data_IF_494748522617
#
_entry.id   IF_494748522617
#
_cell.length_a   1.000
_cell.length_b   1.000
_cell.length_c   1.000
_cell.angle_alpha   90.00
_cell.angle_beta   90.00
_cell.angle_gamma   90.00
#
_symmetry.space_group_name_H-M   'P 1'
#
loop_
_entity.id
_entity.type
_entity.pdbx_description
1 polymer ?
#
# COMPACT_ATOMS: atom_id res chain seq x y z
N UNK A 1 15.63 2.88 28.20
CA UNK A 1 14.49 2.68 27.28
C UNK A 1 14.93 2.96 25.23
N UNK A 2 15.13 2.13 25.13
CA UNK A 2 15.20 2.14 23.46
C UNK A 2 14.68 2.79 22.78
N UNK A 3 14.89 3.71 22.12
CA UNK A 3 14.55 4.62 21.20
C UNK A 3 13.56 4.03 20.21
N UNK A 4 12.40 4.16 20.31
CA UNK A 4 11.60 3.11 19.01
C UNK A 4 11.57 3.75 17.58
N UNK A 5 11.69 4.95 17.70
CA UNK A 5 11.84 5.70 16.82
C UNK A 5 13.06 5.85 15.75
N UNK A 6 13.69 4.82 15.88
CA UNK A 6 14.95 4.42 14.84
C UNK A 6 14.66 3.47 13.71
N UNK A 7 13.83 2.96 13.76
CA UNK A 7 13.54 1.36 12.87
C UNK A 7 13.82 1.65 11.41
N UNK A 8 13.17 2.41 10.94
CA UNK A 8 13.36 2.49 9.27
C UNK A 8 14.34 3.18 8.62
N UNK A 9 14.74 4.33 9.53
CA UNK A 9 16.12 5.00 9.30
C UNK A 9 17.62 3.95 8.96
N UNK A 10 17.45 3.09 9.60
CA UNK A 10 18.76 2.55 9.55
C UNK A 10 18.76 1.27 8.47
N UNK A 11 17.75 0.89 8.08
CA UNK A 11 17.92 -0.29 6.77
C UNK A 11 19.01 0.62 5.83
N UNK A 12 18.94 1.34 5.87
CA UNK A 12 19.99 2.07 4.54
C UNK A 12 21.61 1.98 5.34
N UNK A 13 21.93 1.63 6.28
CA UNK A 13 22.78 2.12 7.13
C UNK A 13 24.18 0.77 7.27
N UNK A 14 23.39 -0.32 6.66
CA UNK A 14 24.05 -1.31 6.80
C UNK A 14 24.47 -2.18 5.56
N UNK A 15 24.36 -1.16 4.70
CA UNK A 15 24.81 -1.77 3.11
C UNK A 15 27.10 -2.22 2.91
N UNK A 16 27.10 -2.73 2.91
CA UNK A 16 28.97 -3.14 3.11
C UNK A 16 29.50 -2.31 1.72
N UNK A 17 30.16 -2.05 2.42
CA UNK A 17 31.39 -0.90 1.08
C UNK A 17 31.88 -1.23 -0.12
N UNK A 18 31.18 -2.13 -0.85
CA UNK A 18 31.14 -2.97 -1.92
C UNK A 18 30.55 -2.84 -2.99
N UNK A 19 29.22 -2.66 -2.19
CA UNK A 19 27.50 -2.85 -3.01
C UNK A 19 27.25 -1.54 -3.26
N UNK A 20 27.04 -1.57 -4.94
CA UNK A 20 27.10 -0.12 -5.64
C UNK A 20 25.85 0.92 -6.02
N UNK A 21 25.00 -0.68 -6.02
CA UNK A 21 23.42 0.45 -6.40
C UNK A 21 21.89 -0.50 -5.90
N UNK A 22 22.48 -1.69 -5.44
CA UNK A 22 20.81 -2.92 -4.65
C UNK A 22 21.22 -3.35 -3.97
N UNK A 23 20.21 -3.70 -3.17
CA UNK A 23 20.38 -4.53 -1.98
C UNK A 23 18.63 -5.19 -1.69
N UNK A 24 18.46 -6.52 -1.35
CA UNK A 24 17.30 -6.53 -0.63
C UNK A 24 17.50 -7.71 0.65
N UNK A 25 16.87 -7.62 1.72
CA UNK A 25 16.84 -8.09 2.56
C UNK A 25 15.74 -8.46 3.48
N UNK A 26 15.16 -9.09 4.46
CA UNK A 26 14.73 -9.57 5.31
C UNK A 26 14.55 -8.65 6.92
N UNK A 27 13.53 -8.23 6.76
CA UNK A 27 13.22 -7.34 7.57
C UNK A 27 13.92 -7.82 9.54
N UNK A 28 13.34 -9.17 9.59
CA UNK A 28 13.74 -9.76 10.75
C UNK A 28 15.51 -10.31 10.75
N UNK A 29 16.33 -10.13 9.95
CA UNK A 29 17.39 -10.43 9.50
C UNK A 29 18.48 -8.92 10.20
N UNK A 30 17.27 -8.20 9.73
CA UNK A 30 17.80 -6.92 10.00
C UNK A 30 17.85 -6.78 11.71
N UNK A 31 16.80 -7.07 12.10
CA UNK A 31 16.39 -6.76 13.39
C UNK A 31 17.29 -7.44 14.33
N UNK A 32 17.79 -8.64 14.06
CA UNK A 32 18.64 -9.58 14.76
C UNK A 32 20.15 -9.36 15.08
N UNK A 33 20.77 -8.04 13.85
CA UNK A 33 22.25 -7.87 14.20
C UNK A 33 22.25 -7.33 15.25
N UNK A 34 23.25 -7.22 16.38
CA UNK A 34 24.01 -6.45 17.42
C UNK A 34 23.33 -4.80 16.45
N UNK A 35 23.52 -4.10 17.91
CA UNK A 35 23.48 -2.32 17.30
C UNK A 35 24.80 -2.45 16.87
N UNK A 36 25.33 -2.12 15.64
CA UNK A 36 26.53 -1.51 15.51
C UNK A 36 26.26 0.16 15.19
N UNK A 37 27.61 0.70 15.46
CA UNK A 37 27.26 1.85 15.58
C UNK A 37 26.90 2.84 13.89
N UNK A 38 25.32 2.95 14.19
CA UNK A 38 25.06 3.57 13.01
C UNK A 38 26.00 4.66 11.99
N UNK A 39 25.79 4.00 11.08
CA UNK A 39 27.02 5.08 10.15
C UNK A 39 25.60 5.84 9.65
N UNK A 40 26.30 6.88 9.21
CA UNK A 40 24.98 8.49 8.42
C UNK A 40 23.96 8.13 7.83
N UNK A 41 23.15 8.36 8.03
CA UNK A 41 21.46 8.72 6.90
C UNK A 41 22.44 8.35 5.78
N UNK A 42 21.90 7.61 4.86
CA UNK A 42 22.21 7.54 3.34
C UNK A 42 21.02 8.51 2.39
N UNK A 43 21.51 9.86 2.58
CA UNK A 43 19.87 10.62 1.27
C UNK A 43 19.96 10.44 -0.01
N UNK A 44 20.35 9.71 -0.14
CA UNK A 44 20.22 9.29 -1.96
C UNK A 44 19.44 7.59 -2.37
N UNK A 45 19.18 7.38 -0.99
CA UNK A 45 18.67 5.53 -1.66
C UNK A 45 17.36 5.62 -1.62
N UNK A 46 16.30 5.21 -2.75
CA UNK A 46 15.07 4.82 -2.62
C UNK A 46 14.83 3.29 -1.92
N UNK A 47 13.90 3.24 -1.31
CA UNK A 47 13.58 2.12 -0.56
C UNK A 47 11.98 1.49 -1.17
N UNK A 48 11.72 0.49 -1.02
CA UNK A 48 10.33 -0.57 -0.99
C UNK A 48 10.29 -1.67 -0.26
N UNK A 49 9.57 -1.48 1.13
CA UNK A 49 9.66 -2.29 2.26
C UNK A 49 8.07 -3.07 2.19
N UNK A 50 7.99 -4.04 2.29
CA UNK A 50 6.93 -4.88 2.25
C UNK A 50 6.65 -5.27 4.20
N UNK A 51 5.92 -4.34 4.84
CA UNK A 51 6.06 -4.41 6.25
C UNK A 51 4.88 -5.03 6.60
N UNK A 52 4.64 -5.63 7.59
CA UNK A 52 3.79 -6.80 8.49
C UNK A 52 3.27 -5.99 10.08
N UNK A 53 1.94 -6.42 10.32
CA UNK A 53 1.92 -6.41 11.84
C UNK A 53 1.54 -4.71 11.89
N UNK A 54 1.51 -4.18 13.27
CA UNK A 54 1.21 -3.00 13.59
C UNK A 54 2.30 -1.99 13.79
N UNK A 55 2.16 -0.73 12.86
CA UNK A 55 2.99 0.00 12.47
C UNK A 55 2.52 1.59 12.38
N UNK A 56 3.13 2.70 12.79
CA UNK A 56 3.24 3.62 12.68
C UNK A 56 3.72 4.71 12.07
N UNK A 57 3.48 4.85 10.68
CA UNK A 57 4.26 5.55 9.83
C UNK A 57 3.57 6.85 9.55
N UNK A 58 4.79 8.43 10.44
CA UNK A 58 4.85 9.32 10.05
C UNK A 58 5.30 10.22 9.16
N UNK A 59 5.04 11.30 8.43
CA UNK A 59 5.45 12.21 7.81
C UNK A 59 5.63 13.67 8.73
N UNK A 60 5.83 14.91 8.40
CA UNK A 60 5.79 16.19 9.12
C UNK A 60 4.49 16.60 9.33
N UNK A 61 3.59 16.38 8.15
CA UNK A 61 2.00 17.11 8.29
C UNK A 61 1.50 15.24 8.57
N UNK A 62 1.46 14.14 8.59
CA UNK A 62 0.54 13.06 8.56
C UNK A 62 1.35 12.34 9.74
N UNK A 63 0.28 11.25 10.42
CA UNK A 63 0.40 9.88 11.23
C UNK A 63 -0.41 9.03 10.42
N UNK A 64 -0.04 7.84 10.28
CA UNK A 64 -0.75 7.03 9.22
C UNK A 64 -0.48 5.49 10.07
N UNK A 65 -1.81 5.26 11.00
CA UNK A 65 -1.70 3.84 11.33
C UNK A 65 -1.99 2.18 10.63
N UNK A 66 -1.32 1.43 10.49
CA UNK A 66 -0.79 0.73 9.56
C UNK A 66 -1.21 -0.71 10.30
N UNK A 67 -2.42 -0.76 9.95
CA UNK A 67 -2.78 -2.80 10.95
C UNK A 67 -2.97 -3.60 9.76
N UNK A 68 -1.99 -4.42 9.86
CA UNK A 68 -1.88 -6.09 8.70
C UNK A 68 -0.65 -5.83 7.65
N UNK A 69 -0.78 -6.26 6.30
CA UNK A 69 0.27 -5.99 5.24
C UNK A 69 0.80 -4.64 5.16
N UNK A 70 1.56 -3.89 4.26
CA UNK A 70 1.29 -2.96 3.30
C UNK A 70 2.59 -2.64 2.76
N UNK A 71 2.83 -2.52 1.76
CA UNK A 71 3.51 -1.98 0.77
C UNK A 71 4.24 -0.46 1.08
N UNK A 72 5.22 0.13 1.34
CA UNK A 72 5.71 1.43 1.63
C UNK A 72 7.25 1.69 0.72
N UNK A 73 6.70 2.87 0.46
CA UNK A 73 7.88 3.52 -0.70
C UNK A 73 8.30 4.56 0.54
N UNK A 74 9.68 4.54 0.28
CA UNK A 74 10.56 5.21 0.99
C UNK A 74 11.41 6.12 -0.11
N UNK A 75 11.52 7.59 -0.26
CA UNK A 75 11.90 8.76 -0.86
C UNK A 75 12.80 9.15 -0.28
N UNK A 76 14.18 9.10 -0.90
CA UNK A 76 14.92 10.05 0.15
C UNK A 76 15.23 11.85 0.46
N UNK A 77 14.26 12.37 -0.41
CA UNK A 77 13.79 13.62 -0.42
C UNK A 77 12.89 13.96 0.40
N UNK A 78 11.93 12.89 0.58
CA UNK A 78 10.48 12.99 1.79
C UNK A 78 10.68 11.82 3.11
N UNK A 79 11.07 13.06 4.01
CA UNK A 79 11.61 11.72 5.21
C UNK A 79 10.46 11.28 6.32
N UNK A 80 9.88 10.41 5.36
CA UNK A 80 8.77 9.44 6.07
C UNK A 80 9.63 8.12 7.41
N UNK A 81 9.02 8.85 8.79
CA UNK A 81 9.23 7.55 9.38
C UNK A 81 8.43 6.28 9.80
N UNK A 82 8.43 5.31 9.53
CA UNK A 82 7.74 4.30 9.96
C UNK A 82 8.03 3.72 11.28
N UNK A 83 7.12 3.65 12.39
CA UNK A 83 7.73 2.46 13.97
C UNK A 83 6.85 1.71 14.02
N UNK A 84 7.31 0.93 14.29
CA UNK A 84 6.81 -0.56 15.04
C UNK A 84 5.97 -0.14 16.29
N UNK A 85 4.76 -0.98 16.33
CA UNK A 85 3.87 -0.98 17.84
C UNK A 85 4.46 -2.16 18.14
N UNK A 86 4.13 -3.40 17.08
CA UNK A 86 4.24 -4.89 17.23
C UNK A 86 5.82 -5.36 17.25
N UNK A 87 5.48 -6.41 18.33
CA UNK A 87 7.07 -7.27 18.41
C UNK A 87 7.47 -8.34 17.01
N UNK A 88 6.30 -8.82 16.16
CA UNK A 88 6.60 -9.61 15.99
C UNK A 88 6.44 -9.57 14.66
N UNK A 89 7.47 -8.07 14.09
CA UNK A 89 7.50 -7.49 12.79
C UNK A 89 8.54 -8.77 11.80
N UNK A 90 8.00 -9.30 11.14
CA UNK A 90 8.57 -9.57 9.39
C UNK A 90 8.44 -8.99 8.74
N UNK A 91 8.68 -9.33 7.18
CA UNK A 91 9.21 -7.98 6.10
C UNK A 91 9.83 -8.34 5.16
N UNK A 92 10.07 -7.27 3.91
CA UNK A 92 11.12 -7.17 3.11
C UNK A 92 11.31 -5.74 3.11
N UNK A 93 12.88 -5.57 2.68
CA UNK A 93 13.21 -4.21 2.01
C UNK A 93 14.00 -4.72 1.37
N UNK A 94 13.82 -3.86 0.07
CA UNK A 94 14.62 -3.40 -1.36
C UNK A 94 15.23 -2.39 -1.31
N UNK A 95 16.41 -1.59 -0.91
CA UNK A 95 17.13 -0.45 -1.44
C UNK A 95 18.10 -0.39 -2.37
N UNK A 96 17.97 0.64 -3.01
CA UNK A 96 18.49 1.32 -4.70
C UNK A 96 18.70 2.22 -4.84
N UNK A 97 19.92 2.87 -5.14
CA UNK A 97 19.77 4.33 -6.39
C UNK A 97 19.14 4.61 -7.45
N UNK A 98 18.99 5.63 -7.67
CA UNK A 98 18.68 6.01 -9.13
C UNK A 98 19.63 5.67 -9.93
N UNK A 99 20.64 5.76 -9.76
CA UNK A 99 21.89 4.95 -10.83
C UNK A 99 21.43 3.65 -11.04
N UNK A 100 20.56 2.58 -10.40
CA UNK A 100 20.21 1.22 -10.61
C UNK A 100 18.88 1.20 -11.59
N UNK A 101 18.21 2.76 -11.93
CA UNK A 101 16.91 2.43 -13.44
C UNK A 101 17.78 2.67 -14.49
N UNK A 102 16.96 2.31 -15.63
CA UNK A 102 17.22 2.67 -17.65
C UNK A 102 17.22 4.40 -17.02
N UNK A 103 17.50 5.20 -18.11
CA UNK A 103 17.03 6.48 -17.96
C UNK A 103 15.54 7.16 -17.96
N UNK A 104 14.74 6.65 -18.88
CA UNK A 104 13.65 6.66 -18.77
C UNK A 104 12.61 6.40 -17.78
N UNK A 105 13.01 5.47 -16.62
CA UNK A 105 12.62 5.36 -15.20
C UNK A 105 13.38 6.23 -14.55
N UNK A 106 14.81 6.87 -14.83
CA UNK A 106 15.07 7.82 -13.54
C UNK A 106 14.10 8.69 -13.76
N UNK A 107 13.94 9.59 -14.78
CA UNK A 107 12.96 10.92 -15.23
C UNK A 107 11.58 10.86 -14.59
N UNK A 108 11.30 9.67 -13.95
CA UNK A 108 9.64 9.36 -13.76
C UNK A 108 9.96 9.01 -12.32
N UNK A 109 10.76 8.47 -11.41
CA UNK A 109 10.37 7.63 -10.79
C UNK A 109 10.28 8.59 -9.49
N UNK A 110 10.77 9.57 -9.25
CA UNK A 110 10.63 10.99 -8.22
C UNK A 110 9.00 11.75 -8.26
N UNK A 111 8.44 11.60 -9.52
CA UNK A 111 7.13 12.01 -10.15
C UNK A 111 6.22 11.02 -9.88
N UNK A 112 6.77 9.93 -9.32
CA UNK A 112 5.28 8.80 -9.06
C UNK A 112 4.49 9.16 -8.01
N UNK A 113 3.36 9.13 -7.80
CA UNK A 113 2.51 9.36 -6.81
C UNK A 113 2.77 8.67 -5.36
N UNK A 114 3.40 7.57 -5.17
CA UNK A 114 4.26 6.74 -4.28
C UNK A 114 5.80 7.35 -3.42
N UNK A 115 6.16 8.31 -4.61
CA UNK A 115 7.56 9.11 -3.98
C UNK A 115 7.54 10.34 -4.10
N UNK A 116 6.38 10.70 -4.77
CA UNK A 116 6.55 12.58 -4.32
C UNK A 116 5.76 13.19 -3.20
N UNK A 117 6.49 14.33 -2.50
CA UNK A 117 6.48 14.52 -1.38
C UNK A 117 4.64 14.63 -1.21
N UNK A 118 4.05 14.79 0.02
CA UNK A 118 2.64 14.99 0.42
C UNK A 118 1.65 13.59 -0.01
N UNK A 119 2.30 12.70 -1.17
CA UNK A 119 1.68 11.56 -1.76
C UNK A 119 1.37 10.49 -0.84
N UNK A 120 0.50 9.60 -1.24
CA UNK A 120 0.11 8.37 -0.20
C UNK A 120 1.49 7.53 -0.82
N UNK A 121 2.33 7.02 0.30
CA UNK A 121 3.47 6.38 0.25
C UNK A 121 3.62 4.84 0.44
N UNK A 122 1.85 4.54 0.78
CA UNK A 122 1.95 3.16 0.83
C UNK A 122 0.85 2.46 0.33
N UNK A 123 0.55 1.17 0.40
CA UNK A 123 -0.27 0.48 -0.34
C UNK A 123 -0.88 -0.88 0.81
N UNK A 124 -1.90 -0.83 1.39
CA UNK A 124 -2.64 -1.79 2.07
C UNK A 124 -2.79 -3.10 1.19
N UNK A 125 -2.40 -4.52 1.90
CA UNK A 125 -2.20 -5.24 1.18
C UNK A 125 -3.36 -6.41 1.39
N UNK A 126 -4.43 -7.03 0.78
CA UNK A 126 -5.01 -8.04 0.94
C UNK A 126 -4.20 -9.61 1.03
N UNK A 127 -4.61 -10.12 1.51
CA UNK A 127 -3.62 -11.79 2.16
C UNK A 127 -3.34 -12.44 0.56
N UNK A 128 -3.94 -12.32 -0.36
CA UNK A 128 -3.38 -12.96 -2.12
C UNK A 128 -2.60 -12.02 -2.34
N UNK A 129 -2.69 -10.56 -2.09
CA UNK A 129 -1.75 -9.78 -2.62
C UNK A 129 -0.48 -9.64 -1.90
N UNK A 130 -0.01 -9.88 -0.74
CA UNK A 130 0.63 -10.10 0.66
C UNK A 130 1.44 -11.40 -0.35
N UNK A 131 1.00 -12.51 -0.62
CA UNK A 131 1.28 -13.24 -1.13
C UNK A 131 2.01 -13.15 -2.72
N UNK A 132 1.37 -12.75 -2.84
CA UNK A 132 2.02 -12.03 -4.86
C UNK A 132 3.38 -10.79 -4.69
N UNK A 133 3.17 -10.14 -3.43
CA UNK A 133 4.37 -9.11 -3.20
C UNK A 133 5.77 -9.84 -2.26
N UNK A 134 5.25 -10.75 -2.04
CA UNK A 134 6.32 -11.41 -1.08
C UNK A 134 6.86 -12.58 -1.66
N UNK A 135 6.15 -12.94 -2.79
CA UNK A 135 7.04 -14.05 -4.06
C UNK A 135 8.03 -13.24 -4.86
N UNK A 136 7.89 -12.00 -5.19
CA UNK A 136 8.79 -11.37 -5.77
C UNK A 136 10.07 -10.95 -4.97
N UNK A 137 9.75 -10.12 -3.29
CA UNK A 137 10.80 -10.20 -2.97
C UNK A 137 11.57 -11.50 -2.76
N UNK A 138 11.31 -12.77 -2.69
CA UNK A 138 11.90 -13.77 -2.65
C UNK A 138 12.47 -14.12 -4.06
N UNK A 139 11.90 -14.14 -4.54
CA UNK A 139 13.03 -14.14 -6.06
C UNK A 139 13.87 -12.85 -6.34
N UNK A 140 13.56 -11.89 -5.32
CA UNK A 140 14.99 -11.04 -5.42
C UNK A 140 16.15 -11.46 -4.55
N UNK A 141 15.87 -12.03 -3.65
CA UNK A 141 16.76 -12.98 -2.62
C UNK A 141 17.33 -13.75 -3.66
N UNK A 142 16.80 -14.92 -3.99
CA UNK A 142 17.35 -16.16 -4.94
C UNK A 142 18.27 -15.48 -5.98
N UNK A 143 17.84 -14.49 -6.76
CA UNK A 143 18.33 -13.66 -8.01
C UNK A 143 20.11 -13.30 -7.13
N UNK A 144 19.70 -12.32 -6.38
CA UNK A 144 20.80 -11.41 -5.49
C UNK A 144 21.73 -12.72 -5.03
N UNK A 145 21.54 -14.03 -4.76
CA UNK A 145 22.22 -14.99 -4.03
C UNK A 145 22.95 -15.73 -5.20
N UNK A 146 22.67 -15.84 -6.78
CA UNK A 146 22.76 -16.31 -7.62
C UNK A 146 24.17 -15.80 -8.40
N UNK A 147 24.88 -16.64 -9.49
CA UNK A 147 26.16 -16.11 -10.30
C UNK A 147 25.36 -15.87 -11.50
N UNK A 148 23.69 -15.44 -11.67
CA UNK A 148 23.62 -15.01 -13.13
C UNK A 148 24.12 -13.92 -13.26
N UNK A 149 24.38 -13.69 -14.72
CA UNK A 149 25.22 -13.11 -15.56
C UNK A 149 24.42 -11.19 -15.46
N UNK A 150 23.02 -11.55 -15.91
CA UNK A 150 21.78 -10.74 -15.57
C UNK A 150 21.21 -10.34 -14.82
N UNK A 151 21.90 -10.78 -13.83
CA UNK A 151 21.11 -10.58 -12.33
C UNK A 151 20.17 -9.26 -11.89
N UNK A 152 20.99 -8.30 -11.87
CA UNK A 152 20.64 -6.56 -11.83
C UNK A 152 19.77 -6.49 -12.72
N UNK A 153 19.73 -6.76 -14.07
CA UNK A 153 18.69 -5.95 -15.34
C UNK A 153 17.09 -6.53 -14.61
N UNK A 154 17.27 -8.27 -14.27
CA UNK A 154 15.81 -9.07 -13.17
C UNK A 154 15.89 -8.52 -12.18
N UNK A 155 16.46 -7.84 -11.73
CA UNK A 155 15.93 -7.07 -10.27
C UNK A 155 15.62 -5.81 -10.44
N UNK A 156 16.21 -4.94 -11.50
CA UNK A 156 15.27 -3.94 -12.02
C UNK A 156 13.70 -4.12 -12.45
N UNK A 157 13.72 -5.28 -13.21
CA UNK A 157 11.97 -6.01 -13.92
C UNK A 157 11.05 -5.93 -12.10
N UNK A 158 12.04 -6.63 -11.71
CA UNK A 158 11.26 -6.95 -10.12
C UNK A 158 10.71 -5.74 -9.25
N UNK A 159 11.53 -4.80 -9.11
CA UNK A 159 11.48 -3.53 -8.63
C UNK A 159 10.48 -2.75 -9.27
N UNK A 160 10.54 -2.80 -10.76
CA UNK A 160 9.32 -2.41 -11.96
C UNK A 160 8.38 -3.12 -11.85
N UNK A 161 7.98 -4.18 -11.17
CA UNK A 161 6.84 -4.88 -10.84
C UNK A 161 6.10 -4.23 -9.81
N UNK A 162 7.01 -4.38 -8.58
CA UNK A 162 6.47 -3.78 -7.26
C UNK A 162 6.01 -2.22 -7.64
N UNK A 163 6.42 -1.50 -8.25
CA UNK A 163 5.82 0.22 -8.68
C UNK A 163 4.89 -0.11 -9.44
N UNK A 164 4.61 -1.43 -10.37
CA UNK A 164 3.43 -1.17 -11.06
C UNK A 164 2.20 -1.83 -10.55
N UNK A 165 2.31 -2.48 -9.68
CA UNK A 165 1.70 -3.28 -8.55
C UNK A 165 0.74 -1.64 -7.60
N UNK A 166 1.75 -1.27 -7.41
CA UNK A 166 1.37 -0.09 -6.35
C UNK A 166 0.52 1.05 -7.17
N UNK A 167 0.71 1.82 -8.45
CA UNK A 167 0.27 2.32 -9.44
C UNK A 167 -1.26 2.11 -9.84
N UNK A 168 -1.14 0.22 -10.42
CA UNK A 168 -2.67 -0.24 -10.69
C UNK A 168 -3.89 -0.40 -9.41
N UNK A 169 -2.91 -0.11 -8.19
CA UNK A 169 -3.77 -0.49 -6.76
C UNK A 169 -4.28 0.67 -7.04
N UNK A 170 -3.54 1.89 -6.57
CA UNK A 170 -3.75 3.60 -6.63
C UNK A 170 -4.83 4.07 -7.89
N UNK A 171 -5.02 3.93 -8.95
CA UNK A 171 -6.05 3.95 -9.62
C UNK A 171 -6.96 3.36 -8.93
N UNK A 172 -7.22 1.98 -8.72
CA UNK A 172 -8.98 1.41 -8.10
C UNK A 172 -8.97 2.16 -6.85
N UNK A 173 -7.73 2.76 -6.02
CA UNK A 173 -8.66 3.87 -4.80
C UNK A 173 -9.17 5.26 -4.98
N UNK A 174 -8.71 5.48 -6.13
CA UNK A 174 -8.91 6.88 -6.54
C UNK A 174 -9.96 6.68 -7.49
N UNK A 175 -10.47 5.68 -8.59
CA UNK A 175 -11.63 4.83 -8.42
C UNK A 175 -12.64 5.05 -7.68
N UNK A 176 -12.22 4.64 -6.59
CA UNK A 176 -13.40 3.74 -5.44
C UNK A 176 -13.70 5.24 -4.96
N UNK A 177 -12.54 6.54 -4.58
CA UNK A 177 -13.49 7.55 -4.16
C UNK A 177 -14.02 8.36 -4.61
N UNK A 178 -14.73 8.41 -6.52
CA UNK A 178 -15.69 8.95 -7.14
C UNK A 178 -17.32 8.47 -6.45
N UNK A 179 -17.24 7.31 -5.88
CA UNK A 179 -18.52 6.43 -5.71
C UNK A 179 -18.71 6.56 -4.20
N UNK A 180 -17.66 6.86 -3.17
CA UNK A 180 -17.38 6.65 -1.44
C UNK A 180 -18.42 8.28 -1.46
N UNK A 181 -19.56 7.34 -0.33
CA UNK A 181 -20.35 8.55 0.13
C UNK A 181 -22.11 7.60 0.50
N UNK A 182 -23.38 8.38 0.54
CA UNK A 182 -23.87 7.69 0.78
C UNK A 182 -25.23 7.47 -0.23
N UNK A 183 -25.53 6.26 -0.20
CA UNK A 183 -26.69 6.20 -1.59
C UNK A 183 -28.04 5.72 -1.19
N UNK A 184 -28.99 6.12 -1.57
CA UNK A 184 -30.51 6.20 -0.64
C UNK A 184 -31.27 5.95 -1.61
N UNK A 185 -32.59 5.11 -1.70
CA UNK A 185 -33.71 4.53 -2.18
C UNK A 185 -34.60 6.39 -2.41
N UNK A 186 -34.99 5.72 -3.51
CA UNK A 186 -35.88 7.56 -3.40
C UNK A 186 -36.97 7.65 -2.07
N UNK A 187 -37.43 6.61 -1.57
CA UNK A 187 -38.31 6.40 -0.07
C UNK A 187 -37.54 6.86 1.28
N UNK A 188 -36.08 7.16 0.71
CA UNK A 188 -35.40 6.94 2.29
C UNK A 188 -34.91 5.92 2.96
N UNK A 189 -35.94 4.85 2.72
CA UNK A 189 -35.92 3.47 3.35
C UNK A 189 -34.00 2.63 3.31
N UNK A 190 -34.21 2.01 2.72
CA UNK A 190 -32.22 1.86 1.96
C UNK A 190 -31.27 3.34 2.27
N UNK A 191 -30.59 2.82 3.24
CA UNK A 191 -29.38 4.03 3.23
C UNK A 191 -27.74 3.19 2.70
N UNK A 192 -27.46 3.01 1.57
CA UNK A 192 -26.23 2.12 1.68
C UNK A 192 -24.76 3.27 1.78
N UNK A 193 -24.14 3.23 2.67
CA UNK A 193 -23.13 3.94 2.79
C UNK A 193 -21.88 3.15 2.02
N UNK A 194 -20.66 3.82 1.00
CA UNK A 194 -20.06 3.25 0.54
C UNK A 194 -18.60 4.30 1.25
N UNK A 195 -17.79 3.28 1.64
CA UNK A 195 -16.47 4.09 2.90
C UNK A 195 -15.45 4.51 2.56
N UNK A 196 -14.15 4.83 2.24
CA UNK A 196 -13.30 4.75 1.73
C UNK A 196 -12.38 3.95 2.23
N UNK A 197 -11.64 2.55 1.28
CA UNK A 197 -10.97 1.31 1.19
C UNK A 197 -11.97 0.35 1.28
N UNK A 198 -12.79 0.76 0.65
CA UNK A 198 -13.74 -0.20 -0.11
C UNK A 198 -14.46 -1.58 1.09
N UNK A 199 -15.27 -0.48 1.82
CA UNK A 199 -16.41 -0.94 2.69
C UNK A 199 -17.78 -0.41 2.73
N UNK A 200 -18.79 -0.81 2.78
CA UNK A 200 -20.11 -0.56 2.93
C UNK A 200 -21.03 -1.01 4.39
N UNK A 201 -21.17 -0.53 4.48
CA UNK A 201 -22.78 -0.30 5.47
C UNK A 201 -23.95 0.00 4.96
N UNK A 202 -25.04 -0.58 5.70
CA UNK A 202 -26.55 -0.70 4.72
C UNK A 202 -27.27 -0.66 5.32
N UNK A 203 -28.06 0.20 5.87
CA UNK A 203 -29.01 0.81 6.76
C UNK A 203 -30.72 0.43 6.22
N UNK A 204 -31.54 -0.22 6.41
CA UNK A 204 -33.08 -0.32 6.09
C UNK A 204 -33.73 0.03 7.43
N UNK A 205 -34.47 1.05 7.19
CA UNK A 205 -35.75 1.99 8.50
C UNK A 205 -34.95 2.27 9.18
N UNK A 206 -35.47 1.77 10.23
CA UNK A 206 -35.00 1.91 11.81
C UNK A 206 -33.45 0.74 12.23
N UNK A 207 -32.96 -0.03 10.80
CA UNK A 207 -32.19 -1.09 11.74
C UNK A 207 -30.87 -0.71 10.82
N UNK A 208 -30.03 -0.06 11.69
CA UNK A 208 -29.02 0.55 11.74
C UNK A 208 -27.76 -0.87 11.41
N UNK A 209 -27.20 -0.76 10.09
CA UNK A 209 -26.11 -2.07 9.57
C UNK A 209 -26.73 -3.21 9.38
N UNK A 210 -28.05 -3.01 8.80
CA UNK A 210 -28.41 -4.34 8.56
C UNK A 210 -27.80 -5.29 7.55
N UNK A 211 -26.92 -4.77 6.81
CA UNK A 211 -25.47 -5.43 6.44
C UNK A 211 -24.19 -4.05 6.07
N UNK A 212 -23.31 -5.54 6.39
CA UNK A 212 -21.59 -4.65 6.87
C UNK A 212 -21.17 -5.93 5.30
N UNK A 213 -19.95 -4.94 4.89
CA UNK A 213 -19.11 -5.66 3.64
C UNK A 213 -18.35 -5.09 3.62
N UNK A 214 -17.52 -5.62 2.35
CA UNK A 214 -16.29 -5.15 1.44
C UNK A 214 -17.23 -5.22 -0.01
N UNK A 215 -16.50 -4.24 -1.14
CA UNK A 215 -16.94 -4.04 -2.15
C UNK A 215 -15.58 -3.58 -2.89
N UNK A 216 -15.79 -3.76 -4.28
CA UNK A 216 -14.55 -3.66 -5.09
C UNK A 216 -15.50 -2.79 -6.86
N UNK A 217 -15.03 -1.95 -7.24
CA UNK A 217 -15.21 -1.27 -7.98
C UNK A 217 -13.75 -1.85 -9.02
N UNK A 218 -14.72 -2.17 -10.61
CA UNK A 218 -14.46 -2.22 -12.10
C UNK A 218 -14.59 -1.01 -12.95
N UNK A 219 -14.44 -0.25 -12.81
CA UNK A 219 -14.88 1.45 -14.10
C UNK A 219 -15.96 1.50 -13.17
N UNK A 220 -17.06 1.48 -13.89
CA UNK A 220 -18.71 2.00 -13.47
C UNK A 220 -19.38 0.83 -12.67
N UNK A 221 -18.68 -0.32 -12.75
CA UNK A 221 -19.35 -1.78 -11.94
C UNK A 221 -19.04 -1.99 -10.84
N UNK A 222 -19.72 -2.27 -9.85
CA UNK A 222 -19.60 -2.50 -7.94
C UNK A 222 -19.79 -4.52 -7.66
N UNK A 223 -18.70 -5.19 -7.17
CA UNK A 223 -19.23 -6.29 -6.35
C UNK A 223 -18.97 -5.75 -5.21
N UNK A 224 -20.17 -6.60 -4.83
CA UNK A 224 -20.10 -6.51 -3.20
C UNK A 224 -19.93 -8.40 -2.36
N UNK A 225 -19.31 -8.66 -1.12
CA UNK A 225 -19.25 -9.66 -0.75
C UNK A 225 -19.34 -9.16 1.29
N UNK A 226 -20.52 -9.58 1.60
CA UNK A 226 -21.09 -9.32 2.60
C UNK A 226 -20.41 -9.98 3.82
N UNK A 227 -19.85 -9.66 5.07
CA UNK A 227 -18.80 -10.11 6.14
C UNK A 227 -19.62 -11.34 6.46
N UNK A 228 -20.89 -12.40 5.89
CA UNK A 228 -21.48 -13.62 6.05
C UNK A 228 -20.95 -14.48 4.99
N UNK A 229 -20.62 -13.95 3.89
CA UNK A 229 -20.04 -14.87 2.42
C UNK A 229 -20.98 -14.52 1.61
N UNK A 230 -22.32 -13.65 1.69
CA UNK A 230 -23.49 -13.59 0.50
C UNK A 230 -22.32 -12.31 0.00
N UNK A 231 -22.85 -12.65 -1.83
CA UNK A 231 -22.33 -11.57 -3.25
C UNK A 231 -23.47 -11.05 -3.63
N UNK A 232 -23.17 -10.01 -3.94
CA UNK A 232 -24.08 -9.24 -4.59
C UNK A 232 -23.61 -8.41 -6.06
N UNK A 233 -23.50 -7.64 -6.72
CA UNK A 233 -23.14 -7.00 -8.08
C UNK A 233 -24.13 -5.77 -8.33
N UNK A 234 -23.71 -4.91 -9.10
CA UNK A 234 -24.60 -3.61 -9.22
C UNK A 234 -23.15 -2.53 -10.56
N UNK A 235 -24.19 -1.41 -10.65
CA UNK A 235 -23.74 -0.89 -11.67
C UNK A 235 -24.12 0.77 -11.56
N UNK A 236 -23.19 2.06 -11.47
CA UNK A 236 -23.37 3.04 -11.81
C UNK A 236 -23.75 3.58 -13.35
N UNK A 237 -24.81 4.08 -13.43
CA UNK A 237 -25.35 4.57 -14.53
C UNK A 237 -25.98 5.86 -14.95
N UNK A 238 -25.11 7.31 -15.27
CA UNK A 238 -25.72 8.67 -15.38
C UNK A 238 -25.95 9.13 -13.49
N UNK A 239 -24.75 8.32 -13.05
CA UNK A 239 -24.67 9.16 -11.07
C UNK A 239 -25.72 8.09 -10.46
N UNK A 240 -27.11 6.89 -10.82
CA UNK A 240 -27.57 6.82 -10.49
C UNK A 240 -26.70 4.93 -9.72
N UNK A 241 -26.28 4.81 -9.02
CA UNK A 241 -26.26 3.30 -8.59
C UNK A 241 -27.59 1.90 -8.85
N UNK A 242 -27.63 0.93 -9.75
CA UNK A 242 -28.12 0.20 -9.82
C UNK A 242 -28.04 -1.29 -9.25
N UNK A 243 -28.37 -1.65 -7.96
CA UNK A 243 -27.83 -2.64 -7.19
C UNK A 243 -28.91 -4.11 -6.63
N UNK A 244 -29.05 -5.12 -6.94
CA UNK A 244 -29.81 -6.40 -6.47
C UNK A 244 -30.75 -5.84 -6.34
N UNK A 245 -31.49 -5.17 -7.67
CA UNK A 245 -33.18 -4.66 -7.88
C UNK A 245 -33.26 -3.50 -7.52
N UNK A 246 -32.66 -2.61 -6.11
CA UNK A 246 -32.94 -1.46 -5.76
C UNK A 246 -32.05 -0.22 -6.90
N UNK A 247 -32.66 0.90 -6.76
CA UNK A 247 -31.71 1.78 -7.48
C UNK A 247 -32.01 3.18 -6.13
N UNK A 248 -30.56 3.74 -6.33
CA UNK A 248 -30.04 4.31 -5.30
C UNK A 248 -29.60 5.75 -5.57
N UNK A 249 -29.94 6.88 -4.98
CA UNK A 249 -29.58 8.42 -5.90
C UNK A 249 -28.21 8.44 -4.61
N UNK A 250 -26.75 9.60 -5.05
CA UNK A 250 -26.22 9.96 -4.39
C UNK A 250 -26.92 10.86 -3.19
N UNK A 251 -27.33 10.85 -1.60
CA UNK A 251 -27.16 11.95 -0.61
C UNK A 251 -26.63 13.02 -1.00
N UNK A 252 -27.05 13.98 -1.69
CA UNK A 252 -26.72 15.36 -1.17
C UNK A 252 -26.52 16.18 0.02
N UNK A 253 -24.97 16.15 0.25
CA UNK A 253 -25.11 17.06 1.83
C UNK A 253 -25.78 18.08 1.38
N UNK A 254 -27.03 18.30 1.89
CA UNK A 254 -27.62 19.56 2.36
C UNK A 254 -26.87 20.38 3.44
N UNK A 255 -25.95 21.30 2.54
CA UNK A 255 -25.04 22.19 3.22
C UNK A 255 -25.78 23.39 4.57
#
# INVERSE_FOLDING_TARGET
>A
MADRGRFYRQGADNVKDGMKHFDVLRWEDVVQSEPRPVKAYRPDYYKIGLIRGHNLCRDTDRSINISGAALVFFNPQAPYVCESLSDDQTGFLCIFREPFFTERMKENISRLPMFMAGGEPFCFLTKEQEKVVSGIFGRMLDELSSDYLYKYDLLRNYVTELIHFALKKKRTMEDNNKYVGMWVTADGYIRHELLPGGRYDEARGNRKSAYQGSYRLTGDHIDYKDDTGFIADGDFRDGVLYHAGMILYREEKRS
#
